data_IF_444070187112
#
_entry.id   IF_444070187112
#
_cell.length_a   1.000
_cell.length_b   1.000
_cell.length_c   1.000
_cell.angle_alpha   90.00
_cell.angle_beta   90.00
_cell.angle_gamma   90.00
#
_symmetry.space_group_name_H-M   'P 1'
#
loop_
_entity.id
_entity.type
_entity.pdbx_description
1 polymer ?
#
# COMPACT_ATOMS: atom_id res chain seq x y z
N UNK A 1 -49.27 58.20 2.20
CA UNK A 1 -48.39 56.99 2.67
C UNK A 1 -48.40 55.77 1.84
N UNK A 2 -47.28 55.87 1.43
CA UNK A 2 -46.47 55.43 0.10
C UNK A 2 -44.79 54.64 0.31
N UNK A 3 -44.60 53.51 0.11
CA UNK A 3 -43.59 53.40 0.16
C UNK A 3 -42.02 52.88 1.07
N UNK A 4 -42.57 52.51 2.17
CA UNK A 4 -41.42 52.69 2.88
C UNK A 4 -41.22 51.43 4.04
N UNK A 5 -42.65 50.45 3.90
CA UNK A 5 -42.92 49.26 4.69
C UNK A 5 -42.03 47.99 4.12
N UNK A 6 -42.01 47.88 2.74
CA UNK A 6 -41.33 46.81 1.61
C UNK A 6 -39.83 46.59 2.02
N UNK A 7 -39.08 47.35 2.54
CA UNK A 7 -37.70 47.22 2.65
C UNK A 7 -37.57 46.26 4.00
N UNK A 8 -38.12 45.44 4.80
CA UNK A 8 -37.51 44.85 5.93
C UNK A 8 -38.09 43.36 5.76
N UNK A 9 -38.93 43.12 4.69
CA UNK A 9 -39.44 41.83 4.33
C UNK A 9 -38.06 40.98 3.48
N UNK A 10 -37.38 41.89 2.64
CA UNK A 10 -36.08 41.57 1.70
C UNK A 10 -34.70 41.22 2.48
N UNK A 11 -34.20 41.99 3.72
CA UNK A 11 -32.95 41.24 3.88
C UNK A 11 -32.86 39.76 5.38
N UNK A 12 -34.00 39.80 5.12
CA UNK A 12 -34.11 38.51 5.69
C UNK A 12 -34.61 36.89 4.75
N UNK A 13 -34.38 36.86 3.55
CA UNK A 13 -33.89 36.20 2.64
C UNK A 13 -33.19 35.93 2.10
N UNK A 14 -32.23 36.13 2.21
CA UNK A 14 -30.67 36.27 1.57
C UNK A 14 -29.34 35.48 2.98
N UNK A 15 -30.21 34.76 3.97
CA UNK A 15 -29.38 33.53 4.16
C UNK A 15 -29.78 31.97 4.25
N UNK A 16 -30.07 31.99 2.91
CA UNK A 16 -29.77 31.10 2.83
C UNK A 16 -28.63 30.43 3.01
N UNK A 17 -28.10 29.54 4.29
CA UNK A 17 -26.58 29.53 3.95
C UNK A 17 -26.75 28.22 3.33
N UNK A 18 -26.22 28.84 1.86
CA UNK A 18 -25.33 27.59 0.67
C UNK A 18 -24.23 27.22 1.63
N UNK A 19 -24.17 25.57 1.35
CA UNK A 19 -23.05 25.26 2.23
C UNK A 19 -21.88 25.85 1.96
N UNK A 20 -21.49 26.68 2.90
CA UNK A 20 -19.98 26.91 2.53
C UNK A 20 -19.23 25.81 2.54
N UNK A 21 -18.62 25.77 1.50
CA UNK A 21 -17.22 24.96 0.85
C UNK A 21 -16.15 24.92 1.75
N UNK A 22 -16.55 25.51 3.27
CA UNK A 22 -15.67 25.27 4.18
C UNK A 22 -14.58 24.19 4.23
N UNK A 23 -13.45 24.27 3.47
CA UNK A 23 -12.60 23.20 3.53
C UNK A 23 -11.80 22.68 4.96
N UNK A 24 -11.36 21.97 5.14
CA UNK A 24 -10.58 20.95 5.80
C UNK A 24 -9.23 21.57 5.86
N UNK A 25 -7.98 22.15 6.70
CA UNK A 25 -6.94 22.68 5.89
C UNK A 25 -6.25 22.10 4.86
N UNK A 26 -6.50 20.88 5.42
CA UNK A 26 -5.09 19.75 5.09
C UNK A 26 -4.77 19.73 3.75
N UNK A 27 -5.80 19.88 2.78
CA UNK A 27 -5.90 19.96 1.45
C UNK A 27 -6.35 21.06 0.80
N UNK A 28 -6.66 22.22 0.93
CA UNK A 28 -7.50 23.09 0.51
C UNK A 28 -6.51 23.47 -0.79
N UNK A 29 -5.33 23.84 -0.98
CA UNK A 29 -4.37 24.22 -1.64
C UNK A 29 -4.27 22.93 -2.74
N UNK A 30 -4.42 21.76 -2.69
CA UNK A 30 -5.02 20.72 -3.78
C UNK A 30 -5.88 21.53 -4.75
N UNK A 31 -6.91 21.64 -4.16
CA UNK A 31 -8.28 22.44 -4.62
C UNK A 31 -7.76 23.26 -5.87
N UNK A 32 -7.33 23.95 -5.02
CA UNK A 32 -6.37 25.06 -6.20
C UNK A 32 -5.89 24.43 -7.12
N UNK A 33 -5.10 23.65 -7.32
CA UNK A 33 -4.35 22.90 -8.13
C UNK A 33 -5.13 22.23 -9.64
N UNK A 34 -4.51 22.59 -10.52
CA UNK A 34 -4.97 22.51 -12.09
C UNK A 34 -5.34 20.39 -12.08
N UNK A 35 -6.30 20.05 -10.99
CA UNK A 35 -5.77 18.35 -11.12
C UNK A 35 -6.45 17.87 -12.04
N UNK A 36 -7.59 18.18 -12.69
CA UNK A 36 -7.87 18.08 -14.15
C UNK A 36 -7.04 17.67 -15.57
N UNK A 37 -6.04 18.55 -15.32
CA UNK A 37 -4.65 18.88 -16.37
C UNK A 37 -3.86 17.81 -15.93
N UNK A 38 -3.45 17.36 -14.90
CA UNK A 38 -2.66 16.67 -14.33
C UNK A 38 -3.24 14.72 -14.69
N UNK A 39 -4.14 14.65 -14.02
CA UNK A 39 -5.09 13.65 -14.30
C UNK A 39 -4.91 13.06 -16.04
N UNK A 40 -5.69 14.44 -16.74
CA UNK A 40 -5.61 14.14 -18.30
C UNK A 40 -4.08 13.86 -18.66
N UNK A 41 -3.19 14.76 -18.26
CA UNK A 41 -1.75 14.26 -18.69
C UNK A 41 -0.98 12.48 -18.29
N UNK A 42 -1.69 12.73 -16.85
CA UNK A 42 -0.87 11.19 -16.46
C UNK A 42 -1.70 10.24 -17.03
N UNK A 43 -3.12 10.27 -17.12
CA UNK A 43 -3.97 9.45 -18.19
C UNK A 43 -3.08 8.79 -19.78
N UNK A 44 -3.15 10.26 -20.28
CA UNK A 44 -2.60 10.34 -21.52
C UNK A 44 -1.01 9.60 -21.72
N UNK A 45 -0.30 9.69 -20.86
CA UNK A 45 0.88 9.44 -20.38
C UNK A 45 1.40 7.73 -20.24
N UNK A 46 -0.03 7.51 -20.04
CA UNK A 46 -0.33 5.73 -19.52
C UNK A 46 -0.77 5.00 -20.65
N UNK A 47 -1.88 5.83 -21.54
CA UNK A 47 -2.54 5.78 -23.07
C UNK A 47 -1.25 5.75 -24.16
N UNK A 48 -0.24 6.55 -24.19
CA UNK A 48 0.57 6.59 -24.98
C UNK A 48 1.87 5.24 -24.56
N UNK A 49 1.82 5.18 -23.54
CA UNK A 49 2.49 3.98 -23.31
C UNK A 49 2.33 2.78 -24.17
N UNK A 50 0.99 2.52 -23.85
CA UNK A 50 0.34 1.01 -24.25
C UNK A 50 0.36 1.42 -25.46
N UNK A 51 -0.37 2.02 -26.50
CA UNK A 51 0.07 2.47 -27.52
C UNK A 51 1.11 2.62 -28.64
N UNK A 52 2.57 2.70 -27.79
CA UNK A 52 3.88 3.08 -28.12
C UNK A 52 4.13 1.27 -28.14
N UNK A 53 3.56 0.46 -27.14
CA UNK A 53 4.22 -0.98 -26.93
C UNK A 53 3.46 -2.15 -28.18
N UNK A 54 2.59 -1.43 -28.59
CA UNK A 54 2.30 -1.80 -29.80
C UNK A 54 3.10 -1.73 -31.42
N UNK A 55 4.01 -0.72 -31.62
CA UNK A 55 5.06 -0.56 -32.20
C UNK A 55 6.55 -0.95 -31.48
N UNK A 56 6.83 -1.13 -30.30
CA UNK A 56 8.44 -1.22 -29.64
C UNK A 56 8.39 -2.76 -30.21
N UNK A 57 9.16 -2.89 -30.47
CA UNK A 57 9.84 -4.49 -30.99
C UNK A 57 9.88 -5.42 -29.47
N UNK A 58 9.37 -6.26 -29.73
CA UNK A 58 9.43 -7.32 -27.63
C UNK A 58 10.96 -7.72 -27.71
N UNK A 59 11.89 -7.55 -28.23
CA UNK A 59 13.45 -7.43 -27.85
C UNK A 59 13.81 -6.44 -27.08
N UNK A 60 13.10 -5.13 -27.24
CA UNK A 60 13.75 -3.63 -26.70
C UNK A 60 13.02 -4.08 -24.45
N UNK A 61 11.49 -4.60 -24.90
CA UNK A 61 11.33 -4.97 -23.71
C UNK A 61 11.29 -5.93 -22.70
N UNK A 62 11.66 -7.22 -23.33
CA UNK A 62 12.85 -8.07 -23.05
C UNK A 62 13.97 -7.97 -22.04
N UNK A 63 14.41 -6.80 -23.18
CA UNK A 63 15.74 -5.88 -22.48
C UNK A 63 15.75 -5.58 -21.15
N UNK A 64 14.42 -4.76 -20.97
CA UNK A 64 14.20 -3.71 -19.36
C UNK A 64 14.46 -4.83 -18.49
N UNK A 65 13.98 -5.91 -18.69
CA UNK A 65 14.23 -7.04 -17.56
C UNK A 65 14.84 -8.10 -17.47
N UNK A 66 16.10 -7.80 -18.36
CA UNK A 66 17.24 -8.91 -18.41
C UNK A 66 17.77 -8.94 -16.83
N UNK A 67 18.43 -9.50 -16.46
CA UNK A 67 19.26 -9.89 -15.57
C UNK A 67 20.92 -10.41 -15.68
N UNK A 68 21.31 -9.67 -14.66
CA UNK A 68 22.69 -10.27 -14.26
C UNK A 68 23.07 -11.14 -12.91
N UNK A 69 23.22 -12.52 -12.50
CA UNK A 69 23.26 -13.66 -11.74
C UNK A 69 24.43 -13.54 -11.36
N UNK A 70 24.72 -13.66 -10.01
CA UNK A 70 26.18 -13.84 -9.06
C UNK A 70 25.63 -15.54 -8.09
N UNK A 71 27.14 -15.86 -7.45
CA UNK A 71 26.91 -16.28 -6.67
C UNK A 71 26.01 -15.75 -5.05
N UNK A 72 25.29 -16.48 -4.65
CA UNK A 72 24.74 -15.94 -3.31
C UNK A 72 26.01 -15.64 -2.40
N UNK A 73 25.61 -14.60 -1.35
CA UNK A 73 26.18 -14.56 -0.18
C UNK A 73 25.05 -14.95 0.91
N UNK A 74 25.76 -16.19 1.63
CA UNK A 74 25.29 -16.12 2.99
C UNK A 74 25.30 -15.27 4.17
N UNK A 75 24.03 -15.23 4.64
CA UNK A 75 23.96 -14.07 5.51
C UNK A 75 23.25 -14.55 6.70
N UNK A 76 22.91 -15.91 6.99
CA UNK A 76 21.98 -16.37 8.11
C UNK A 76 22.01 -15.96 9.66
N UNK A 77 23.53 -16.02 9.59
CA UNK A 77 24.05 -15.41 10.91
C UNK A 77 24.12 -14.08 11.34
N UNK A 78 23.99 -13.22 10.17
CA UNK A 78 23.80 -11.45 10.37
C UNK A 78 22.19 -11.57 10.31
N UNK A 79 21.25 -12.15 10.02
CA UNK A 79 19.94 -12.18 9.80
C UNK A 79 19.25 -12.44 11.29
N UNK A 80 20.17 -13.76 12.05
CA UNK A 80 20.09 -13.97 13.26
C UNK A 80 20.03 -13.15 14.44
N UNK A 81 21.04 -12.08 14.45
CA UNK A 81 21.59 -11.25 15.01
C UNK A 81 20.47 -10.05 14.72
N UNK A 82 20.09 -9.45 13.70
CA UNK A 82 19.24 -7.98 13.41
C UNK A 82 17.85 -8.75 13.83
N UNK A 83 17.25 -10.31 13.81
CA UNK A 83 15.87 -11.06 14.03
C UNK A 83 15.88 -10.76 15.72
N UNK A 84 16.80 -10.59 16.37
CA UNK A 84 17.54 -10.82 17.68
C UNK A 84 16.65 -9.33 18.41
N UNK A 85 18.05 -8.48 17.98
CA UNK A 85 17.79 -7.02 17.91
C UNK A 85 16.46 -6.48 17.63
N UNK A 86 15.15 -7.05 16.13
CA UNK A 86 13.85 -6.51 16.55
C UNK A 86 13.19 -7.29 17.35
N UNK A 87 13.34 -8.24 18.05
CA UNK A 87 12.79 -9.35 19.43
C UNK A 87 12.70 -8.12 20.15
N UNK A 88 13.93 -7.98 20.83
CA UNK A 88 14.44 -6.81 21.77
C UNK A 88 13.21 -5.79 21.26
N UNK A 89 13.95 -4.92 20.29
CA UNK A 89 12.67 -3.66 19.99
C UNK A 89 11.51 -3.71 19.86
N UNK A 90 10.82 -4.91 19.33
CA UNK A 90 9.32 -5.31 19.56
C UNK A 90 8.87 -5.01 20.79
N UNK A 91 9.48 -6.15 21.58
CA UNK A 91 9.77 -5.79 23.16
C UNK A 91 9.48 -4.78 23.64
N UNK A 92 10.65 -3.72 23.68
CA UNK A 92 10.24 -2.23 24.11
C UNK A 92 9.37 -1.61 23.25
N UNK A 93 8.87 -1.67 22.24
CA UNK A 93 8.10 -0.98 21.94
C UNK A 93 6.45 -1.16 22.29
N UNK A 94 6.47 -2.74 22.41
CA UNK A 94 4.96 -2.72 22.83
C UNK A 94 5.11 -2.53 24.33
N UNK A 95 6.06 -2.41 25.11
CA UNK A 95 5.79 -2.28 26.77
C UNK A 95 5.57 -0.38 26.84
N UNK A 96 6.05 0.31 25.89
CA UNK A 96 5.69 1.41 26.08
C UNK A 96 4.21 1.98 25.52
N UNK A 97 3.71 0.95 24.34
CA UNK A 97 2.37 0.86 23.84
C UNK A 97 1.37 0.53 25.33
N UNK A 98 1.74 -0.23 26.39
CA UNK A 98 1.01 -0.38 27.68
C UNK A 98 1.20 0.54 28.42
N UNK A 99 2.35 1.21 28.77
CA UNK A 99 2.97 1.65 29.34
C UNK A 99 3.70 3.12 29.68
N UNK A 100 3.64 3.34 28.27
CA UNK A 100 4.32 5.02 27.97
C UNK A 100 2.97 5.87 27.81
N UNK A 101 3.38 6.62 27.17
CA UNK A 101 2.44 8.29 26.90
C UNK A 101 1.17 7.44 26.12
N UNK A 102 0.07 8.13 26.58
CA UNK A 102 -1.34 7.78 25.73
C UNK A 102 -1.60 8.77 24.82
N UNK A 103 -0.98 9.70 24.33
CA UNK A 103 -0.94 10.61 23.23
C UNK A 103 -0.18 9.75 21.90
N UNK A 104 -0.75 9.40 21.07
CA UNK A 104 -0.13 8.50 20.09
C UNK A 104 1.11 9.33 19.18
N UNK A 105 1.16 10.53 18.98
CA UNK A 105 1.72 11.82 18.94
C UNK A 105 3.88 11.60 19.34
N UNK A 106 3.63 10.85 21.07
CA UNK A 106 4.85 10.94 21.36
C UNK A 106 5.07 9.23 22.29
N UNK A 107 3.96 8.36 21.62
CA UNK A 107 4.14 6.98 21.86
C UNK A 107 5.31 6.27 20.93
N UNK A 108 5.90 5.75 21.42
CA UNK A 108 6.67 5.20 19.92
C UNK A 108 6.13 3.63 19.32
N UNK A 109 5.09 3.26 19.61
CA UNK A 109 4.29 2.17 19.54
C UNK A 109 3.76 2.36 18.29
N UNK A 110 2.73 3.33 18.25
CA UNK A 110 1.93 3.69 16.84
C UNK A 110 3.19 4.38 15.58
N UNK A 111 3.91 5.22 16.04
CA UNK A 111 5.04 5.75 15.65
C UNK A 111 6.10 4.57 14.80
N UNK A 112 6.08 3.69 15.72
CA UNK A 112 7.29 2.75 14.75
C UNK A 112 6.43 1.63 14.25
N UNK A 113 4.97 1.40 14.68
CA UNK A 113 4.36 0.25 14.03
C UNK A 113 3.95 1.12 12.08
N UNK A 114 3.06 2.16 12.67
CA UNK A 114 2.25 2.64 11.43
C UNK A 114 3.68 3.46 10.68
N UNK A 115 4.26 4.47 11.47
CA UNK A 115 5.44 5.24 10.55
C UNK A 115 6.61 4.48 9.86
N UNK A 116 7.13 3.74 10.83
CA UNK A 116 8.85 3.27 10.50
C UNK A 116 8.42 1.92 10.31
N UNK A 117 7.50 1.16 10.58
CA UNK A 117 6.91 -0.01 9.86
C UNK A 117 6.44 -0.28 7.91
N UNK A 118 4.70 0.47 8.42
CA UNK A 118 3.92 0.03 7.17
C UNK A 118 4.09 1.11 6.66
N UNK A 119 4.39 2.47 6.63
CA UNK A 119 4.85 3.57 5.94
C UNK A 119 6.55 3.42 5.36
N UNK A 120 7.57 3.33 6.01
CA UNK A 120 8.75 3.76 5.73
C UNK A 120 9.47 2.03 5.34
N UNK A 121 9.43 1.07 5.86
CA UNK A 121 10.00 0.02 5.67
C UNK A 121 9.30 -1.01 4.16
N UNK A 122 7.76 -0.79 4.23
CA UNK A 122 7.26 -1.16 3.17
C UNK A 122 7.56 -0.53 2.05
N UNK A 123 8.02 1.31 1.75
CA UNK A 123 8.19 1.95 0.84
C UNK A 123 9.44 1.81 0.15
N UNK A 124 10.62 1.15 1.09
CA UNK A 124 11.47 0.77 1.03
C UNK A 124 12.50 -0.43 0.36
N UNK A 125 11.00 -1.48 0.44
CA UNK A 125 11.05 -2.81 -0.36
C UNK A 125 11.18 -2.82 -1.49
N UNK A 126 10.91 -2.02 -2.82
CA UNK A 126 11.04 -1.70 -3.61
C UNK A 126 12.56 -1.10 -4.02
N UNK A 127 13.18 -0.69 -3.25
CA UNK A 127 14.68 0.19 -3.38
C UNK A 127 15.63 -1.33 -2.85
N UNK A 128 15.43 -1.93 -1.74
CA UNK A 128 16.41 -2.44 -0.68
C UNK A 128 15.61 -4.41 -0.83
N UNK A 129 14.83 -4.55 -1.70
CA UNK A 129 14.54 -6.16 -1.50
C UNK A 129 13.98 -6.13 -0.03
N UNK A 130 13.91 -7.72 0.43
CA UNK A 130 13.08 -8.42 1.43
C UNK A 130 13.97 -7.66 2.74
N UNK A 131 13.49 -6.67 3.07
CA UNK A 131 14.13 -6.28 4.29
C UNK A 131 13.39 -6.66 5.85
N UNK A 132 12.13 -7.41 5.42
CA UNK A 132 11.90 -7.79 6.59
C UNK A 132 12.22 -9.66 6.83
N UNK A 133 13.21 -10.08 5.88
CA UNK A 133 14.55 -11.20 6.37
C UNK A 133 15.44 -10.83 6.69
N UNK A 134 15.55 -9.40 7.48
CA UNK A 134 15.93 -9.02 8.52
C UNK A 134 15.47 -8.39 9.86
N UNK A 135 14.57 -8.01 9.55
CA UNK A 135 13.93 -7.07 10.94
C UNK A 135 12.34 -8.00 11.19
N UNK A 136 13.04 -8.93 11.12
CA UNK A 136 11.49 -9.71 11.48
C UNK A 136 11.78 -10.30 13.27
N UNK A 137 10.68 -10.25 14.37
CA UNK A 137 10.76 -10.54 15.42
C UNK A 137 11.35 -11.71 16.06
N UNK A 138 11.34 -13.00 14.99
CA UNK A 138 10.92 -14.34 15.15
C UNK A 138 12.33 -15.00 15.16
N UNK A 139 12.64 -14.93 13.60
CA UNK A 139 13.69 -16.15 13.21
C UNK A 139 14.81 -16.35 14.04
N UNK A 140 15.30 -15.27 14.68
CA UNK A 140 16.51 -15.19 15.47
C UNK A 140 16.26 -15.89 16.87
N UNK A 141 15.31 -15.63 17.60
CA UNK A 141 14.58 -16.72 18.84
C UNK A 141 14.43 -17.87 18.75
N UNK A 142 13.80 -18.37 16.97
CA UNK A 142 13.18 -19.98 16.98
C UNK A 142 14.66 -20.31 16.62
N UNK A 143 15.44 -19.76 15.86
CA UNK A 143 17.02 -20.67 15.71
C UNK A 143 17.87 -20.92 17.20
N UNK A 144 17.74 -19.87 18.46
CA UNK A 144 18.14 -20.63 19.53
C UNK A 144 17.48 -20.96 20.48
N UNK A 145 16.35 -21.57 19.68
CA UNK A 145 15.71 -22.51 20.64
C UNK A 145 15.78 -24.10 20.28
N UNK A 146 16.92 -24.06 18.97
CA UNK A 146 17.36 -24.93 18.18
C UNK A 146 16.27 -25.34 17.42
N UNK A 147 16.58 -26.69 16.67
CA UNK A 147 15.57 -27.55 15.61
C UNK A 147 14.29 -28.41 16.43
N UNK A 148 13.15 -27.54 16.74
CA UNK A 148 11.63 -27.93 17.19
C UNK A 148 11.21 -28.95 15.55
N UNK A 149 11.18 -30.37 16.43
CA UNK A 149 10.20 -30.72 15.64
C UNK A 149 8.85 -30.38 15.28
N UNK A 150 8.40 -29.78 13.66
CA UNK A 150 6.89 -28.82 13.53
C UNK A 150 5.74 -30.74 14.32
N UNK A 151 5.14 -30.46 14.46
CA UNK A 151 3.71 -31.20 15.11
C UNK A 151 2.83 -31.17 14.06
N UNK A 152 2.68 -30.62 13.02
CA UNK A 152 2.00 -30.34 12.22
C UNK A 152 2.45 -29.75 10.70
N UNK A 153 2.18 -30.23 9.68
CA UNK A 153 3.09 -30.14 8.30
C UNK A 153 1.41 -29.02 7.62
N UNK A 154 2.01 -28.10 7.11
CA UNK A 154 0.94 -27.44 6.77
C UNK A 154 0.79 -27.89 5.24
N UNK A 155 -0.33 -27.97 4.92
CA UNK A 155 -0.54 -28.54 3.37
C UNK A 155 -0.07 -27.14 2.23
N UNK A 156 0.28 -27.72 1.06
CA UNK A 156 1.15 -26.74 0.39
C UNK A 156 0.00 -26.45 -0.48
N UNK A 157 -1.30 -27.01 -1.00
CA UNK A 157 -2.61 -25.95 -1.37
C UNK A 157 -2.68 -24.88 -0.35
N UNK A 158 -2.36 -24.19 0.57
CA UNK A 158 -2.82 -23.43 1.25
C UNK A 158 -2.42 -22.28 0.51
N UNK A 159 -1.18 -22.04 0.32
CA UNK A 159 -0.73 -21.22 -0.75
C UNK A 159 -0.71 -19.96 0.00
N UNK A 160 -1.29 -19.32 -0.58
CA UNK A 160 -1.19 -17.71 0.10
C UNK A 160 -2.39 -17.37 0.21
N UNK A 161 -3.12 -17.65 0.56
CA UNK A 161 -4.89 -18.10 1.12
C UNK A 161 -4.73 -17.38 2.59
N UNK A 162 -3.87 -18.02 3.03
CA UNK A 162 -3.99 -17.09 4.84
C UNK A 162 -3.53 -16.00 4.80
N UNK A 163 -2.62 -15.03 4.01
CA UNK A 163 -1.78 -14.07 3.99
C UNK A 163 -2.81 -12.99 2.88
N UNK A 164 -3.67 -13.98 2.32
CA UNK A 164 -5.13 -12.93 1.96
C UNK A 164 -5.92 -12.48 2.98
N UNK A 165 -6.79 -13.40 3.54
CA UNK A 165 -7.20 -12.98 4.70
C UNK A 165 -6.76 -12.14 6.03
N UNK A 166 -5.10 -12.75 6.37
CA UNK A 166 -4.36 -11.80 6.85
C UNK A 166 -4.50 -10.23 6.89
N UNK A 167 -4.25 -10.33 5.40
CA UNK A 167 -4.37 -8.54 4.68
C UNK A 167 -5.57 -7.91 4.85
N UNK A 168 -6.55 -8.40 4.87
CA UNK A 168 -7.66 -7.87 5.03
C UNK A 168 -8.43 -7.91 6.59
N UNK A 169 -7.77 -8.73 7.40
CA UNK A 169 -7.98 -8.30 8.99
C UNK A 169 -7.20 -6.96 9.34
N UNK A 170 -6.18 -7.26 9.09
CA UNK A 170 -5.23 -5.92 9.41
C UNK A 170 -5.86 -4.84 9.03
N UNK A 171 -6.22 -4.78 7.41
CA UNK A 171 -6.74 -3.61 6.42
C UNK A 171 -7.92 -3.14 7.39
N UNK A 172 -8.94 -4.35 7.49
CA UNK A 172 -10.17 -4.37 8.52
C UNK A 172 -9.64 -3.31 10.28
N UNK A 173 -8.60 -3.79 10.92
CA UNK A 173 -7.68 -3.09 11.89
C UNK A 173 -7.63 -1.54 11.46
N UNK A 174 -6.81 -2.00 10.53
CA UNK A 174 -6.32 0.08 10.06
C UNK A 174 -7.34 0.82 9.43
N UNK A 175 -8.85 0.45 9.06
CA UNK A 175 -9.40 1.32 8.28
C UNK A 175 -10.72 0.86 8.99
N UNK A 176 -11.36 0.48 10.09
CA UNK A 176 -12.86 0.04 10.73
C UNK A 176 -12.56 0.14 12.10
N UNK A 177 -11.52 0.09 12.73
CA UNK A 177 -11.12 0.21 14.23
C UNK A 177 -11.62 1.16 14.68
N UNK A 178 -12.17 1.97 15.97
CA UNK A 178 -12.35 2.47 16.27
C UNK A 178 -10.63 3.70 16.58
N UNK A 179 -9.98 3.52 17.10
CA UNK A 179 -8.72 3.96 17.53
C UNK A 179 -7.68 3.47 17.09
N UNK A 180 -7.31 2.92 15.72
CA UNK A 180 -5.94 1.71 15.39
C UNK A 180 -4.57 2.73 16.38
N UNK A 181 -4.58 3.82 15.96
CA UNK A 181 -3.85 4.99 16.70
C UNK A 181 -3.21 4.54 18.14
N UNK A 182 -4.69 4.00 18.96
CA UNK A 182 -4.32 4.11 20.72
C UNK A 182 -2.95 3.35 20.93
N UNK A 183 -1.95 3.62 21.83
CA UNK A 183 -1.07 2.67 22.05
C UNK A 183 -1.49 1.51 22.38
N UNK A 184 -2.38 1.52 23.36
CA UNK A 184 -2.79 0.25 24.30
C UNK A 184 -3.13 -1.15 23.83
N UNK A 185 -4.23 -0.25 22.47
CA UNK A 185 -4.93 -1.39 21.85
C UNK A 185 -4.35 -1.72 20.07
N UNK A 186 -3.58 -0.92 19.75
CA UNK A 186 -2.55 -1.22 18.99
C UNK A 186 -1.24 -2.02 19.73
N UNK A 187 -0.90 -2.00 20.54
CA UNK A 187 0.09 -2.57 21.34
C UNK A 187 -0.67 -4.25 21.30
N UNK A 188 -1.62 -4.44 21.81
CA UNK A 188 -2.57 -5.85 21.61
C UNK A 188 -2.66 -6.26 20.84
N UNK A 189 -3.53 -5.73 19.69
CA UNK A 189 -3.29 -6.31 18.32
C UNK A 189 -2.14 -6.76 17.72
N UNK A 190 -0.85 -5.89 17.83
CA UNK A 190 0.75 -6.58 17.55
C UNK A 190 1.29 -7.49 18.59
N UNK A 191 1.15 -7.18 19.79
CA UNK A 191 1.29 -8.68 20.60
C UNK A 191 0.45 -10.31 20.65
N UNK A 192 -1.07 -9.73 20.01
CA UNK A 192 -1.60 -11.08 19.62
C UNK A 192 -1.20 -11.67 18.08
N UNK A 193 -0.84 -10.93 17.19
CA UNK A 193 -0.24 -11.35 16.08
C UNK A 193 1.07 -11.86 16.18
N UNK A 194 1.71 -11.27 17.07
CA UNK A 194 3.35 -11.88 17.40
C UNK A 194 3.67 -12.92 18.31
N UNK A 195 2.73 -13.16 19.38
CA UNK A 195 2.49 -14.24 20.01
C UNK A 195 1.86 -15.27 18.74
N UNK A 196 0.91 -15.17 18.01
CA UNK A 196 0.25 -16.53 17.37
C UNK A 196 1.28 -17.12 15.98
N UNK A 197 1.92 -15.72 15.51
CA UNK A 197 3.00 -15.74 14.66
C UNK A 197 3.62 -16.88 14.81
N UNK A 198 4.92 -16.95 16.35
CA UNK A 198 5.83 -17.51 17.23
C UNK A 198 5.05 -18.78 17.26
N UNK A 199 4.34 -18.77 17.97
CA UNK A 199 3.21 -20.11 17.70
C UNK A 199 3.24 -21.13 16.84
N UNK A 200 2.35 -20.28 15.51
CA UNK A 200 2.67 -21.12 14.20
C UNK A 200 3.84 -21.40 14.10
N UNK A 201 4.96 -20.84 14.08
CA UNK A 201 6.17 -21.38 14.19
C UNK A 201 6.73 -22.43 14.60
N UNK A 202 6.51 -22.23 16.26
CA UNK A 202 6.57 -24.05 16.80
C UNK A 202 5.88 -24.71 16.69
N UNK A 203 4.77 -24.59 16.32
CA UNK A 203 3.74 -26.10 15.55
C UNK A 203 3.95 -26.40 14.50
N UNK A 204 3.72 -25.60 13.00
CA UNK A 204 4.48 -26.18 11.99
C UNK A 204 5.85 -25.65 11.54
N UNK A 205 6.52 -25.58 12.13
CA UNK A 205 7.81 -24.89 11.83
C UNK A 205 8.10 -23.95 11.25
N UNK A 206 9.17 -23.52 10.68
CA UNK A 206 9.35 -21.86 9.71
C UNK A 206 8.73 -21.82 8.09
N UNK A 207 8.37 -22.68 8.10
CA UNK A 207 7.00 -22.94 6.72
C UNK A 207 6.30 -22.35 7.48
N UNK A 208 5.28 -21.69 8.28
CA UNK A 208 4.12 -21.23 8.60
C UNK A 208 4.62 -19.51 7.90
N UNK A 209 5.75 -18.96 8.23
CA UNK A 209 6.14 -17.41 7.51
C UNK A 209 6.04 -17.77 5.79
N UNK A 210 6.23 -18.64 5.01
CA UNK A 210 5.72 -18.53 3.94
C UNK A 210 4.38 -18.11 3.72
N UNK A 211 3.09 -18.95 4.06
CA UNK A 211 2.29 -19.48 4.13
C UNK A 211 1.02 -18.42 4.74
N UNK A 212 1.59 -17.95 6.56
CA UNK A 212 1.00 -17.45 7.30
C UNK A 212 1.21 -16.07 8.06
N UNK A 213 2.32 -15.48 7.85
CA UNK A 213 2.55 -14.34 7.59
C UNK A 213 2.45 -13.07 7.19
N UNK A 214 1.92 -12.08 7.60
CA UNK A 214 1.72 -10.92 6.36
C UNK A 214 2.92 -10.06 6.19
N UNK A 215 4.16 -10.12 6.92
CA UNK A 215 5.06 -9.27 6.77
C UNK A 215 5.44 -9.85 5.50
N UNK A 216 6.27 -11.36 5.71
CA UNK A 216 6.77 -12.19 4.62
C UNK A 216 6.08 -11.96 3.49
N UNK A 217 4.56 -11.91 3.20
CA UNK A 217 3.71 -11.95 2.54
C UNK A 217 3.97 -10.63 1.04
N UNK A 218 3.94 -9.43 1.95
CA UNK A 218 3.90 -8.08 1.87
C UNK A 218 5.33 -7.98 0.90
N UNK A 219 6.05 -8.20 2.13
CA UNK A 219 7.84 -7.83 2.08
C UNK A 219 8.57 -8.92 0.94
N UNK A 220 7.91 -10.27 0.50
CA UNK A 220 7.76 -10.89 -0.51
C UNK A 220 7.32 -10.33 -1.75
N UNK A 221 6.10 -9.87 -2.14
CA UNK A 221 5.21 -9.04 -3.05
C UNK A 221 6.62 -7.93 -3.68
N UNK A 222 6.48 -7.29 -2.45
CA UNK A 222 6.95 -5.71 -3.28
C UNK A 222 8.61 -5.73 -3.84
N UNK A 223 9.64 -6.85 -2.58
CA UNK A 223 11.08 -7.27 -2.95
C UNK A 223 11.11 -7.83 -4.56
N UNK A 224 9.89 -8.59 -4.76
CA UNK A 224 9.81 -8.95 -5.98
C UNK A 224 10.32 -7.96 -7.06
N UNK A 225 9.68 -6.68 -6.91
CA UNK A 225 9.88 -5.29 -8.17
C UNK A 225 11.65 -5.08 -7.87
N UNK A 226 12.32 -5.32 -6.87
CA UNK A 226 13.61 -4.54 -6.58
C UNK A 226 14.54 -5.21 -7.83
N UNK A 227 15.35 -4.00 -7.97
CA UNK A 227 16.54 -4.06 -9.26
C UNK A 227 17.13 -5.95 -8.44
N UNK A 228 18.01 -5.14 -7.38
CA UNK A 228 19.31 -5.58 -6.65
C UNK A 228 18.54 -7.22 -5.96
N UNK A 229 18.93 -8.37 -5.92
CA UNK A 229 18.79 -9.45 -4.43
C UNK A 229 20.32 -9.83 -4.32
N UNK A 230 20.46 -10.18 -3.39
CA UNK A 230 21.55 -10.17 -2.42
C UNK A 230 21.85 -11.99 -2.11
N UNK A 231 20.36 -12.61 -2.40
CA UNK A 231 20.38 -14.13 -1.79
C UNK A 231 19.83 -14.81 -3.07
N UNK A 232 20.59 -16.38 -2.62
CA UNK A 232 19.78 -17.16 -3.74
C UNK A 232 18.45 -16.59 -4.28
N UNK A 233 18.01 -16.70 -5.96
CA UNK A 233 19.10 -16.37 -6.95
C UNK A 233 19.66 -14.92 -6.57
N UNK A 234 20.93 -14.48 -6.64
CA UNK A 234 21.09 -13.07 -6.31
C UNK A 234 22.11 -12.60 -7.64
N UNK A 235 21.10 -11.43 -7.65
CA UNK A 235 21.61 -10.79 -9.25
C UNK A 235 20.98 -9.24 -9.25
N UNK A 236 21.23 -8.32 -10.61
CA UNK A 236 20.49 -7.16 -10.61
C UNK A 236 20.40 -7.10 -12.23
N UNK A 237 18.93 -6.46 -11.99
CA UNK A 237 17.86 -6.82 -13.34
C UNK A 237 17.15 -5.28 -13.45
N UNK A 238 16.45 -5.33 -14.14
CA UNK A 238 15.55 -4.21 -14.05
C UNK A 238 14.50 -4.39 -13.17
N UNK A 239 13.44 -3.57 -12.62
CA UNK A 239 12.99 -3.55 -11.37
C UNK A 239 11.43 -4.83 -12.02
N UNK A 240 11.46 -5.75 -11.08
CA UNK A 240 10.34 -6.59 -11.55
C UNK A 240 10.88 -7.80 -12.22
N UNK A 241 12.26 -8.47 -12.29
CA UNK A 241 13.12 -9.50 -13.06
C UNK A 241 12.55 -10.53 -12.59
N UNK A 242 12.09 -11.06 -11.48
CA UNK A 242 12.23 -11.68 -10.19
C UNK A 242 10.88 -12.29 -10.19
N UNK A 243 9.65 -11.12 -10.52
CA UNK A 243 8.55 -11.49 -10.78
C UNK A 243 8.32 -12.69 -11.84
N UNK A 244 8.92 -12.71 -12.61
CA UNK A 244 8.88 -13.31 -14.00
C UNK A 244 9.95 -14.97 -14.24
N UNK A 245 10.78 -15.37 -12.92
CA UNK A 245 11.37 -16.09 -12.56
C UNK A 245 10.48 -17.37 -11.88
N UNK A 246 9.41 -17.21 -11.26
CA UNK A 246 8.60 -18.17 -10.77
C UNK A 246 7.55 -18.00 -10.82
N UNK A 247 6.41 -19.34 -11.47
CA UNK A 247 5.33 -19.52 -11.69
C UNK A 247 4.51 -18.82 -10.71
N UNK A 248 3.52 -18.22 -10.53
CA UNK A 248 2.64 -17.69 -9.57
C UNK A 248 1.49 -18.62 -9.60
N UNK A 249 1.03 -19.19 -7.96
CA UNK A 249 -0.01 -19.66 -7.36
C UNK A 249 -1.05 -18.58 -7.56
N UNK A 250 -2.29 -18.62 -8.62
CA UNK A 250 -3.33 -18.05 -8.15
C UNK A 250 -4.03 -17.22 -7.18
N UNK A 251 -3.35 -17.63 -6.08
CA UNK A 251 -3.55 -17.13 -4.80
C UNK A 251 -2.69 -15.79 -4.47
N UNK A 252 -1.62 -16.02 -5.19
CA UNK A 252 -0.17 -14.34 -5.19
C UNK A 252 -1.21 -13.93 -6.16
N UNK A 253 -1.93 -14.01 -6.81
CA UNK A 253 -2.74 -13.31 -8.06
C UNK A 253 -3.88 -12.55 -7.21
N UNK A 254 -4.28 -12.99 -6.41
CA UNK A 254 -5.35 -12.86 -5.29
C UNK A 254 -4.92 -11.50 -4.29
N UNK A 255 -3.50 -11.83 -4.13
CA UNK A 255 -3.31 -11.47 -3.14
C UNK A 255 -2.76 -9.92 -3.45
N UNK A 256 -1.77 -9.80 -4.79
CA UNK A 256 -1.73 -8.90 -5.12
C UNK A 256 -3.06 -7.96 -5.63
N UNK A 257 -4.00 -8.38 -6.14
CA UNK A 257 -4.95 -7.44 -6.02
C UNK A 257 -5.81 -7.13 -4.82
N UNK A 258 -5.67 -7.91 -3.68
CA UNK A 258 -6.03 -7.39 -2.38
C UNK A 258 -5.07 -6.06 -1.92
N UNK A 259 -3.62 -6.80 -2.38
CA UNK A 259 -3.24 -5.12 -1.83
C UNK A 259 -3.38 -4.01 -2.60
N UNK A 260 -3.64 -3.94 -3.63
CA UNK A 260 -3.88 -2.84 -4.52
C UNK A 260 -5.53 -2.34 -4.18
N UNK A 261 -6.85 -3.32 -4.04
CA UNK A 261 -7.99 -3.15 -3.45
C UNK A 261 -7.75 -2.21 -2.25
N UNK A 262 -7.19 -2.75 -0.65
CA UNK A 262 -7.11 -2.15 0.32
C UNK A 262 -6.22 -0.99 0.23
N UNK A 263 -5.03 -0.33 -0.47
CA UNK A 263 -4.64 0.75 -1.07
C UNK A 263 -6.07 1.83 -1.59
N UNK A 264 -6.78 0.89 -2.70
CA UNK A 264 -7.42 2.19 -3.36
C UNK A 264 -8.73 2.08 -2.41
N UNK A 265 -9.10 1.28 -1.54
CA UNK A 265 -10.91 1.73 -0.41
C UNK A 265 -9.87 3.01 0.69
N UNK A 266 -8.80 2.47 0.93
CA UNK A 266 -7.61 3.67 1.61
C UNK A 266 -8.02 4.81 1.90
N UNK A 267 -7.80 5.48 0.26
CA UNK A 267 -7.78 6.55 -0.51
C UNK A 267 -9.56 7.12 -0.92
N UNK A 268 -10.14 5.85 -0.68
CA UNK A 268 -11.63 6.37 -1.18
C UNK A 268 -12.43 6.27 0.08
N UNK A 269 -12.47 5.75 1.24
CA UNK A 269 -12.90 5.86 2.63
C UNK A 269 -13.01 7.07 3.02
N UNK A 270 -12.00 7.84 2.89
CA UNK A 270 -12.43 9.37 3.36
C UNK A 270 -12.98 10.35 2.74
N UNK A 271 -13.37 10.37 1.43
CA UNK A 271 -13.49 11.02 0.45
C UNK A 271 -14.74 11.36 0.38
N UNK A 272 -15.34 12.91 0.29
CA UNK A 272 -16.60 13.02 0.54
C UNK A 272 -17.64 12.69 -0.58
N UNK A 273 -16.71 11.87 -1.41
CA UNK A 273 -18.16 11.06 -2.40
C UNK A 273 -18.65 9.97 -1.69
N UNK A 274 -17.61 8.95 -0.91
CA UNK A 274 -17.62 8.16 -0.43
C UNK A 274 -18.76 8.15 0.70
N UNK A 275 -18.07 9.08 1.53
CA UNK A 275 -19.12 9.74 2.92
C UNK A 275 -20.48 9.84 2.46
N UNK A 276 -20.80 10.75 1.34
CA UNK A 276 -22.05 10.93 1.06
C UNK A 276 -22.67 9.58 1.07
N UNK A 277 -22.14 8.75 0.14
CA UNK A 277 -22.71 7.76 -0.48
C UNK A 277 -23.08 6.72 0.11
N UNK A 278 -22.69 7.05 1.75
CA UNK A 278 -23.04 5.86 3.14
C UNK A 278 -23.73 7.11 3.87
N UNK A 279 -24.11 8.16 3.73
CA UNK A 279 -25.09 8.71 4.39
C UNK A 279 -25.00 10.00 5.66
N UNK A 280 -23.48 10.34 5.21
CA UNK A 280 -22.30 10.42 6.23
C UNK A 280 -21.79 12.07 5.49
N UNK A 281 -22.25 12.75 6.38
CA UNK A 281 -21.94 14.29 6.55
C UNK A 281 -20.00 14.88 6.21
N UNK A 282 -19.65 15.01 5.79
CA UNK A 282 -18.43 15.10 5.08
C UNK A 282 -17.83 16.27 6.12
N UNK A 283 -18.16 17.19 6.39
CA UNK A 283 -17.65 18.54 7.14
C UNK A 283 -18.33 18.01 9.27
N UNK A 284 -18.79 17.04 9.26
CA UNK A 284 -19.96 16.98 10.45
C UNK A 284 -19.79 15.19 10.44
N UNK A 285 -18.08 14.45 10.48
CA UNK A 285 -17.54 13.05 10.59
C UNK A 285 -18.06 12.65 12.50
N UNK A 286 -19.68 12.04 12.49
CA UNK A 286 -19.78 11.31 13.64
C UNK A 286 -18.74 10.65 14.27
N UNK A 287 -17.79 10.18 14.15
CA UNK A 287 -16.25 9.68 14.43
C UNK A 287 -16.60 7.96 13.78
N UNK A 288 -15.55 7.28 13.78
CA UNK A 288 -15.45 5.92 12.99
C UNK A 288 -16.18 4.55 13.34
N UNK A 289 -16.91 4.89 14.67
CA UNK A 289 -17.62 3.90 15.47
C UNK A 289 -19.18 3.96 14.57
N UNK A 290 -19.55 4.53 13.92
CA UNK A 290 -20.43 4.94 13.07
C UNK A 290 -20.40 4.35 11.88
N UNK A 291 -19.04 4.33 11.48
CA UNK A 291 -19.23 4.21 10.27
C UNK A 291 -18.15 2.69 9.74
N UNK A 292 -18.01 2.17 11.09
CA UNK A 292 -16.83 0.59 10.91
C UNK A 292 -18.09 -0.55 10.57
N UNK A 293 -19.57 -0.54 10.29
CA UNK A 293 -20.06 -2.03 9.30
C UNK A 293 -19.28 -1.01 7.59
N UNK A 294 -20.21 -0.19 7.17
CA UNK A 294 -19.60 0.36 5.91
C UNK A 294 -18.38 0.75 5.59
N UNK A 295 -17.28 0.62 6.26
CA UNK A 295 -16.01 0.40 5.98
C UNK A 295 -15.96 -0.62 5.42
N UNK A 296 -16.03 -2.26 6.89
CA UNK A 296 -15.31 -3.08 5.98
C UNK A 296 -16.63 -3.99 5.02
N UNK A 297 -17.53 -3.31 4.95
CA UNK A 297 -18.41 -4.01 3.93
C UNK A 297 -17.65 -3.01 2.60
N UNK A 298 -17.57 -2.03 2.70
CA UNK A 298 -17.07 -1.24 1.69
C UNK A 298 -15.48 -1.64 1.10
N UNK A 299 -14.38 -2.17 2.24
CA UNK A 299 -13.17 -3.00 2.03
C UNK A 299 -13.15 -4.36 1.21
N UNK A 300 -14.40 -5.04 1.55
CA UNK A 300 -14.66 -6.34 0.72
C UNK A 300 -15.33 -5.91 -0.39
N UNK A 301 -16.55 -5.16 -0.65
CA UNK A 301 -16.78 -4.93 -1.95
C UNK A 301 -15.92 -4.43 -2.95
N UNK A 302 -14.89 -3.60 -2.57
CA UNK A 302 -13.81 -2.78 -3.26
C UNK A 302 -12.74 -4.00 -3.85
N UNK A 303 -12.21 -5.07 -2.56
CA UNK A 303 -11.25 -5.69 -3.11
C UNK A 303 -11.83 -6.82 -3.93
N UNK A 304 -13.36 -7.13 -4.09
CA UNK A 304 -13.93 -8.19 -4.62
C UNK A 304 -14.29 -7.52 -6.29
N UNK A 305 -14.64 -6.43 -6.11
CA UNK A 305 -14.93 -5.57 -7.62
C UNK A 305 -13.70 -5.61 -8.00
N UNK A 306 -12.86 -5.32 -7.37
CA UNK A 306 -11.52 -5.44 -8.04
C UNK A 306 -11.04 -6.50 -8.88
N UNK A 307 -11.32 -7.46 -8.48
CA UNK A 307 -10.87 -8.94 -8.49
C UNK A 307 -11.87 -9.48 -9.44
N UNK A 308 -12.93 -8.83 -9.50
CA UNK A 308 -14.03 -9.43 -11.00
C UNK A 308 -14.03 -8.72 -11.90
N UNK A 309 -13.25 -7.13 -11.77
CA UNK A 309 -13.56 -6.35 -12.87
C UNK A 309 -12.18 -7.17 -13.75
N UNK A 310 -10.91 -7.41 -12.88
CA UNK A 310 -9.56 -7.95 -13.56
C UNK A 310 -9.96 -9.12 -14.21
N UNK A 311 -10.74 -10.02 -12.90
CA UNK A 311 -10.99 -11.61 -13.77
C UNK A 311 -11.58 -11.37 -14.67
N UNK A 312 -12.38 -10.54 -15.40
CA UNK A 312 -13.44 -10.04 -16.59
C UNK A 312 -12.30 -9.48 -17.44
N UNK A 313 -11.28 -8.62 -17.65
CA UNK A 313 -10.32 -8.53 -18.35
C UNK A 313 -9.29 -9.59 -19.10
N UNK A 314 -8.81 -10.39 -18.02
CA UNK A 314 -8.62 -11.25 -18.66
C UNK A 314 -8.99 -12.25 -19.37
N UNK A 315 -10.29 -12.67 -18.80
CA UNK A 315 -11.04 -13.49 -19.67
C UNK A 315 -11.17 -12.98 -21.00
N UNK A 316 -11.59 -11.83 -21.35
CA UNK A 316 -12.26 -11.19 -22.49
C UNK A 316 -10.72 -11.08 -23.26
N UNK A 317 -9.94 -11.04 -23.16
CA UNK A 317 -8.66 -11.21 -23.63
C UNK A 317 -7.72 -12.34 -24.16
N UNK A 318 -8.25 -13.27 -23.17
CA UNK A 318 -8.13 -14.83 -23.65
C UNK A 318 -9.03 -15.06 -25.14
N UNK A 319 -10.22 -14.91 -24.56
CA UNK A 319 -11.60 -14.64 -25.80
C UNK A 319 -11.03 -14.18 -27.07
N UNK A 320 -10.20 -13.31 -27.03
CA UNK A 320 -9.83 -12.61 -27.77
C UNK A 320 -9.13 -12.98 -28.69
N UNK A 321 -8.21 -13.49 -28.10
CA UNK A 321 -6.53 -13.53 -28.81
C UNK A 321 -7.33 -15.21 -29.27
N UNK A 322 -7.96 -16.12 -28.47
CA UNK A 322 -8.53 -17.21 -29.22
C UNK A 322 -7.29 -18.47 -28.84
N UNK A 323 -6.72 -18.28 -27.45
CA UNK A 323 -5.84 -19.32 -26.87
C UNK A 323 -6.76 -20.25 -26.25
N UNK A 324 -6.05 -21.48 -26.22
CA UNK A 324 -5.85 -22.57 -25.03
C UNK A 324 -5.38 -22.63 -23.75
N UNK A 325 -4.83 -21.69 -23.27
CA UNK A 325 -4.09 -20.84 -22.52
C UNK A 325 -4.96 -21.15 -21.02
N UNK A 326 -4.65 -21.93 -19.78
CA UNK A 326 -5.31 -21.57 -18.61
C UNK A 326 -5.40 -20.37 -18.00
N UNK A 327 -7.19 -19.97 -17.94
CA UNK A 327 -7.26 -18.70 -16.92
C UNK A 327 -6.37 -18.31 -16.19
N UNK A 328 -6.16 -19.60 -14.90
CA UNK A 328 -5.50 -19.64 -13.62
C UNK A 328 -4.47 -19.17 -14.07
N UNK A 329 -3.58 -19.85 -15.21
CA UNK A 329 -2.04 -19.21 -15.30
C UNK A 329 -2.01 -17.72 -15.84
N UNK A 330 -2.79 -17.60 -16.74
CA UNK A 330 -2.62 -16.02 -17.37
C UNK A 330 -3.18 -14.98 -15.79
N UNK A 331 -4.13 -15.35 -15.07
CA UNK A 331 -4.75 -14.42 -14.23
C UNK A 331 -3.60 -14.18 -13.13
N UNK A 332 -3.00 -15.09 -12.70
CA UNK A 332 -2.02 -15.31 -11.72
C UNK A 332 -0.58 -14.56 -12.18
N UNK A 333 -0.54 -14.80 -13.57
CA UNK A 333 1.01 -13.78 -14.10
C UNK A 333 0.67 -12.48 -14.29
N UNK A 334 -0.84 -12.26 -14.79
CA UNK A 334 -1.07 -10.98 -15.00
C UNK A 334 -1.31 -9.95 -13.96
N UNK A 335 -2.04 -10.56 -13.06
CA UNK A 335 -2.22 -10.05 -11.20
C UNK A 335 -0.82 -9.15 -11.22
N UNK A 336 0.17 -10.05 -10.78
CA UNK A 336 1.43 -9.48 -10.39
C UNK A 336 2.23 -8.48 -11.03
N UNK A 337 1.85 -7.98 -12.04
CA UNK A 337 2.11 -7.11 -12.85
C UNK A 337 1.24 -5.71 -12.25
N UNK A 338 0.66 -5.72 -11.57
CA UNK A 338 -0.37 -4.88 -11.00
C UNK A 338 0.52 -4.53 -9.51
N UNK A 339 1.67 -4.88 -9.67
CA UNK A 339 2.17 -5.11 -7.78
C UNK A 339 2.77 -3.31 -7.58
N UNK A 340 3.57 -3.25 -9.17
CA UNK A 340 4.08 -1.62 -9.22
C UNK A 340 2.87 -0.75 -8.83
N UNK A 341 1.86 -0.83 -9.39
CA UNK A 341 0.72 0.29 -9.19
C UNK A 341 0.71 0.41 -7.63
N UNK A 342 0.11 -0.53 -7.14
CA UNK A 342 0.10 -0.83 -5.81
C UNK A 342 0.98 -0.35 -4.70
N UNK A 343 2.75 -0.87 -5.10
CA UNK A 343 3.76 0.14 -4.57
C UNK A 343 3.74 1.66 -4.43
N UNK A 344 3.74 1.96 -5.77
CA UNK A 344 3.86 3.39 -5.63
C UNK A 344 2.48 3.99 -5.66
N UNK A 345 1.46 3.73 -5.21
CA UNK A 345 0.25 3.80 -4.24
C UNK A 345 0.12 4.04 -3.09
N UNK A 346 0.97 3.68 -2.28
CA UNK A 346 1.35 3.12 -0.90
C UNK A 346 2.46 4.15 -0.62
N UNK A 347 3.02 4.72 -1.61
CA UNK A 347 4.08 5.78 -1.20
C UNK A 347 3.99 7.03 -1.28
N UNK A 348 2.87 7.14 -2.59
CA UNK A 348 2.30 8.45 -2.82
C UNK A 348 1.23 9.01 -2.12
N UNK A 349 0.39 7.62 -1.55
CA UNK A 349 -0.96 8.22 -0.20
C UNK A 349 -0.24 8.29 1.09
N UNK A 350 0.83 7.62 1.32
CA UNK A 350 1.14 8.00 2.78
C UNK A 350 2.31 9.11 3.02
N UNK A 351 3.31 9.65 1.37
CA UNK A 351 3.88 10.74 1.46
C UNK A 351 3.69 12.14 2.84
N UNK A 352 2.48 12.50 2.94
CA UNK A 352 1.86 13.51 3.60
C UNK A 352 1.97 13.33 4.81
N UNK A 353 1.46 12.05 5.23
CA UNK A 353 1.32 11.66 6.90
C UNK A 353 2.94 11.66 6.98
N UNK A 354 4.09 10.76 6.03
CA UNK A 354 5.13 10.02 6.31
C UNK A 354 6.40 11.48 6.76
N UNK A 355 6.02 12.76 6.02
CA UNK A 355 6.13 13.96 6.78
C UNK A 355 6.30 14.32 7.62
N UNK A 356 5.15 14.13 8.21
CA UNK A 356 4.99 15.07 9.69
C UNK A 356 5.26 13.76 10.74
N UNK A 357 4.35 12.78 10.85
CA UNK A 357 4.88 10.91 11.24
C UNK A 357 6.48 11.12 11.62
N UNK A 358 7.70 11.48 10.53
CA UNK A 358 8.82 10.95 11.06
C UNK A 358 9.32 11.96 11.65
N UNK A 359 8.82 13.05 11.93
CA UNK A 359 9.61 14.20 12.70
C UNK A 359 8.97 13.74 14.45
N UNK A 360 8.02 13.74 14.58
CA UNK A 360 7.18 13.05 15.69
C UNK A 360 7.99 11.62 16.08
N UNK A 361 8.86 10.94 15.30
CA UNK A 361 8.85 9.94 15.37
C UNK A 361 10.56 9.95 16.13
N UNK A 362 11.26 10.93 15.35
CA UNK A 362 12.48 11.36 16.23
C UNK A 362 11.99 12.08 17.44
N UNK A 363 11.39 12.75 17.81
CA UNK A 363 11.26 13.31 18.96
C UNK A 363 10.71 12.16 19.99
N UNK A 364 9.65 11.13 19.50
CA UNK A 364 9.44 10.40 20.51
C UNK A 364 10.87 9.43 20.88
N UNK A 365 11.83 9.47 19.63
CA UNK A 365 12.75 8.33 20.52
C UNK A 365 13.97 9.21 20.75
N UNK A 366 13.79 10.12 21.33
CA UNK A 366 14.60 11.34 22.12
C UNK A 366 14.15 11.43 23.68
N UNK A 367 12.69 11.10 23.49
CA UNK A 367 11.79 11.38 25.23
C UNK A 367 11.14 10.03 24.69
N UNK A 368 11.35 9.06 24.92
CA UNK A 368 10.02 7.18 24.66
C UNK A 368 9.23 7.34 25.77
N UNK A 369 9.55 8.42 26.99
CA UNK A 369 8.66 8.41 28.04
C UNK A 369 7.93 9.53 28.10
N UNK A 370 8.02 10.67 27.75
CA UNK A 370 7.34 11.87 27.47
C UNK A 370 7.39 12.25 29.05
N UNK A 371 9.15 12.08 29.71
CA UNK A 371 9.31 12.62 30.74
C UNK A 371 10.29 14.21 30.72
N UNK A 372 10.69 14.71 29.92
CA UNK A 372 11.92 15.51 29.41
C UNK A 372 13.19 15.00 29.04
N UNK A 373 13.31 13.42 28.87
CA UNK A 373 14.72 13.12 28.44
C UNK A 373 15.00 13.30 27.27
N UNK A 374 16.43 13.67 27.03
CA UNK A 374 17.09 13.84 25.34
C UNK A 374 17.91 12.85 25.28
N UNK A 375 17.59 11.78 24.80
CA UNK A 375 18.32 10.58 24.17
C UNK A 375 19.64 11.02 23.30
N UNK A 376 19.15 11.62 22.07
CA UNK A 376 19.40 12.10 20.79
C UNK A 376 20.10 13.87 21.41
N UNK A 377 20.29 14.55 22.11
CA UNK A 377 20.73 15.68 22.46
C UNK A 377 19.84 16.70 21.52
N UNK A 378 19.15 16.59 21.04
CA UNK A 378 18.15 17.52 19.53
C UNK A 378 17.05 18.51 20.09
N UNK A 379 17.54 18.63 21.74
CA UNK A 379 16.17 19.72 22.47
C UNK A 379 17.06 21.40 21.89
N UNK A 380 16.04 22.15 21.52
CA UNK A 380 14.49 22.02 21.46
C UNK A 380 14.31 21.70 20.01
N UNK A 381 13.49 20.71 20.34
CA UNK A 381 13.21 20.11 18.34
C UNK A 381 11.70 20.39 18.27
N UNK A 382 11.31 20.86 17.49
CA UNK A 382 9.80 21.43 17.02
C UNK A 382 9.84 20.30 15.50
N UNK A 383 7.85 19.59 15.75
CA UNK A 383 7.36 19.19 14.21
C UNK A 383 6.99 20.22 13.80
N UNK A 384 7.00 20.63 12.37
CA UNK A 384 6.75 21.62 11.56
C UNK A 384 6.16 21.15 10.54
N UNK A 385 4.44 21.78 9.82
CA UNK A 385 3.62 21.61 8.57
C UNK A 385 3.91 22.67 7.79
N UNK A 386 4.82 23.72 7.85
CA UNK A 386 4.54 24.76 7.39
C UNK A 386 4.33 24.20 5.81
N UNK A 387 5.00 23.40 5.21
CA UNK A 387 4.90 22.95 3.64
C UNK A 387 3.84 22.76 2.92
N UNK A 388 2.45 22.47 3.99
CA UNK A 388 1.65 22.24 3.81
C UNK A 388 0.66 23.62 3.53
N UNK A 389 1.63 24.94 3.94
CA UNK A 389 0.54 26.16 3.98
C UNK A 389 1.62 26.75 2.92
N UNK A 390 1.89 26.40 1.57
CA UNK A 390 2.86 27.19 0.48
C UNK A 390 1.89 26.63 -0.69
N UNK A 391 1.94 26.98 -1.84
CA UNK A 391 1.03 26.94 -2.86
C UNK A 391 2.47 26.30 -3.69
N UNK A 392 3.96 26.15 -3.41
CA UNK A 392 4.96 25.84 -3.82
C UNK A 392 5.25 24.78 -3.76
N UNK A 393 5.49 24.79 -2.22
CA UNK A 393 5.77 22.83 -1.37
C UNK A 393 4.41 22.17 -1.59
N UNK A 394 3.25 22.75 -1.37
CA UNK A 394 2.07 21.44 -2.17
C UNK A 394 1.87 21.33 -3.34
N UNK A 395 2.55 21.79 -4.53
CA UNK A 395 2.54 21.73 -5.49
C UNK A 395 4.05 20.36 -6.15
N UNK A 396 4.86 20.85 -5.37
CA UNK A 396 5.76 19.79 -5.11
C UNK A 396 5.51 18.27 -4.88
N UNK A 397 4.80 18.62 -3.76
CA UNK A 397 4.47 17.53 -3.24
C UNK A 397 3.43 16.63 -3.88
N UNK A 398 2.28 17.08 -4.37
CA UNK A 398 1.02 16.66 -5.39
C UNK A 398 1.79 16.02 -6.62
N UNK A 399 2.52 17.12 -7.29
CA UNK A 399 3.51 16.52 -8.92
C UNK A 399 4.53 15.33 -8.51
N UNK A 400 5.05 15.41 -6.99
CA UNK A 400 5.61 14.36 -6.50
C UNK A 400 5.19 12.78 -6.58
N UNK A 401 3.92 12.79 -5.59
CA UNK A 401 2.81 11.81 -5.88
C UNK A 401 1.93 11.58 -7.56
N UNK A 402 1.36 12.37 -7.77
CA UNK A 402 1.12 12.30 -8.69
C UNK A 402 1.91 11.50 -10.23
N UNK A 403 3.30 12.00 -10.22
CA UNK A 403 4.58 11.16 -11.09
C UNK A 403 4.52 10.00 -10.09
N UNK A 404 4.41 9.97 -9.32
CA UNK A 404 5.14 8.19 -8.69
C UNK A 404 3.79 7.52 -9.15
N UNK A 405 2.57 7.96 -8.81
CA UNK A 405 1.56 7.20 -9.83
C UNK A 405 1.58 6.84 -11.25
N UNK A 406 1.79 7.85 -12.04
CA UNK A 406 2.02 7.60 -13.36
C UNK A 406 2.74 6.32 -13.74
N UNK A 407 4.24 6.94 -13.08
CA UNK A 407 5.48 5.93 -13.14
C UNK A 407 5.36 4.58 -13.29
N UNK A 408 4.51 4.12 -11.92
CA UNK A 408 3.53 2.86 -11.54
C UNK A 408 2.98 2.39 -12.32
N UNK A 409 1.88 2.76 -13.36
CA UNK A 409 1.33 2.81 -14.30
C UNK A 409 1.84 2.43 -14.96
N UNK A 410 3.02 3.20 -15.89
CA UNK A 410 3.64 3.07 -16.88
C UNK A 410 4.52 1.72 -16.92
N UNK A 411 5.44 1.82 -15.78
CA UNK A 411 6.09 0.47 -15.18
C UNK A 411 5.37 -0.82 -15.34
N UNK A 412 4.27 -1.26 -14.77
CA UNK A 412 3.35 -2.28 -14.67
C UNK A 412 2.51 -2.11 -15.85
N UNK A 413 1.77 -1.77 -17.11
CA UNK A 413 2.17 -1.93 -18.34
C UNK A 413 3.18 -2.48 -19.44
N UNK A 414 4.29 -1.81 -18.99
CA UNK A 414 5.66 -2.93 -19.48
C UNK A 414 5.82 -3.88 -18.94
N UNK A 415 5.60 -4.20 -17.53
CA UNK A 415 5.66 -5.54 -17.22
C UNK A 415 4.71 -6.49 -17.59
N UNK A 416 3.18 -5.54 -17.84
CA UNK A 416 2.34 -6.58 -18.21
C UNK A 416 2.34 -7.11 -19.72
N UNK A 417 3.06 -6.17 -20.24
CA UNK A 417 3.46 -6.88 -21.85
C UNK A 417 4.25 -7.68 -21.61
N UNK A 418 5.54 -7.29 -20.85
CA UNK A 418 6.45 -8.12 -20.78
C UNK A 418 5.78 -10.07 -20.45
N UNK A 419 5.10 -9.95 -19.31
CA UNK A 419 4.13 -11.43 -18.65
C UNK A 419 3.40 -11.92 -20.35
N UNK A 420 2.79 -11.00 -20.87
CA UNK A 420 1.96 -11.08 -22.17
C UNK A 420 2.85 -11.77 -23.12
N UNK A 421 4.03 -11.73 -23.69
CA UNK A 421 4.45 -11.98 -24.48
C UNK A 421 5.34 -13.45 -23.89
N UNK A 422 5.77 -13.78 -23.24
CA UNK A 422 5.74 -15.17 -22.66
C UNK A 422 4.53 -16.22 -22.71
N UNK A 423 3.37 -15.29 -22.26
CA UNK A 423 2.43 -16.34 -22.33
C UNK A 423 1.67 -16.19 -24.01
N UNK A 424 2.03 -15.57 -24.69
CA UNK A 424 1.27 -15.87 -26.00
C UNK A 424 2.08 -15.68 -27.45
N UNK A 425 3.44 -16.05 -26.82
CA UNK A 425 4.59 -15.69 -27.88
C UNK A 425 4.25 -15.03 -29.60
N UNK A 426 3.27 -14.71 -29.64
CA UNK A 426 3.11 -13.90 -31.02
C UNK A 426 2.10 -12.31 -30.81
N UNK A 427 3.26 -11.62 -31.52
CA UNK A 427 2.59 -10.13 -31.02
C UNK A 427 1.38 -9.50 -31.11
N UNK A 428 0.50 -10.27 -32.22
CA UNK A 428 -0.72 -9.95 -32.53
C UNK A 428 -1.23 -10.69 -31.64
N UNK A 429 -0.93 -11.82 -30.84
CA UNK A 429 -2.08 -12.32 -30.27
C UNK A 429 -1.66 -12.17 -28.43
N UNK A 430 -0.80 -11.57 -27.93
CA UNK A 430 -0.42 -10.93 -26.91
C UNK A 430 -0.73 -9.04 -27.24
N UNK A 431 -1.03 -8.99 -28.38
CA UNK A 431 -1.91 -7.05 -28.49
C UNK A 431 -3.80 -7.41 -27.72
N UNK A 432 -3.98 -8.21 -28.52
CA UNK A 432 -5.25 -8.97 -28.70
C UNK A 432 -6.19 -9.15 -27.61
N UNK A 433 -5.01 -9.76 -26.80
CA UNK A 433 -4.76 -10.62 -25.61
C UNK A 433 -5.08 -9.65 -24.44
N UNK A 434 -3.87 -8.13 -24.35
CA UNK A 434 -3.76 -7.27 -23.54
C UNK A 434 -4.72 -5.78 -23.61
N UNK A 435 -5.34 -6.42 -24.53
CA UNK A 435 -6.30 -4.89 -24.93
C UNK A 435 -7.33 -4.81 -23.76
N UNK A 436 -8.05 -5.85 -23.36
CA UNK A 436 -8.89 -5.63 -22.00
C UNK A 436 -8.48 -4.76 -20.48
N UNK A 437 -7.78 -5.63 -20.77
CA UNK A 437 -6.25 -5.20 -19.32
C UNK A 437 -5.64 -3.50 -19.34
N UNK A 438 -5.13 -3.52 -20.94
CA UNK A 438 -4.54 -2.00 -20.82
C UNK A 438 -5.87 -1.05 -20.70
N UNK A 439 -7.18 -1.15 -20.84
CA UNK A 439 -8.81 -0.40 -20.79
C UNK A 439 -8.36 -0.28 -19.29
N UNK A 440 -8.45 -1.60 -18.62
CA UNK A 440 -8.51 -1.72 -17.31
C UNK A 440 -7.62 -0.83 -16.43
N UNK A 441 -6.02 -0.92 -16.94
CA UNK A 441 -4.66 0.22 -16.21
C UNK A 441 -5.04 1.61 -16.30
N UNK A 442 -5.48 1.84 -17.56
CA UNK A 442 -5.91 3.23 -18.33
C UNK A 442 -6.94 3.87 -17.04
N UNK A 443 -8.07 3.10 -16.75
CA UNK A 443 -9.01 3.43 -16.00
C UNK A 443 -8.88 3.71 -14.39
N UNK A 444 -8.00 2.30 -14.25
CA UNK A 444 -7.60 2.62 -12.99
C UNK A 444 -6.20 3.68 -12.65
N UNK A 445 -5.64 4.18 -13.63
CA UNK A 445 -4.60 5.57 -13.51
C UNK A 445 -5.36 6.60 -13.37
N UNK A 446 -6.55 6.65 -13.98
CA UNK A 446 -7.69 8.05 -13.84
C UNK A 446 -7.80 7.69 -12.80
N UNK A 447 -8.32 6.78 -11.81
CA UNK A 447 -8.83 6.48 -10.50
C UNK A 447 -8.46 6.59 -9.36
N UNK A 448 -6.72 6.35 -10.00
CA UNK A 448 -5.55 6.46 -8.95
C UNK A 448 -5.73 8.17 -8.62
N UNK A 449 -5.60 8.71 -10.02
CA UNK A 449 -5.25 10.28 -9.78
C UNK A 449 -6.50 10.74 -9.23
N UNK A 450 -7.55 10.82 -9.67
CA UNK A 450 -8.83 11.02 -8.78
C UNK A 450 -8.62 10.70 -7.42
N UNK A 451 -8.53 9.67 -6.86
CA UNK A 451 -8.33 9.09 -5.41
C UNK A 451 -7.38 10.34 -4.62
N UNK A 452 -6.15 10.81 -5.47
CA UNK A 452 -5.28 11.98 -5.01
C UNK A 452 -5.80 12.98 -4.66
N UNK A 453 -6.55 13.10 -5.94
CA UNK A 453 -7.31 14.78 -5.86
C UNK A 453 -8.73 14.91 -5.01
N UNK A 454 -9.17 14.06 -4.70
CA UNK A 454 -11.03 13.92 -4.07
C UNK A 454 -10.77 14.42 -2.39
N UNK A 455 -11.74 15.48 -2.72
CA UNK A 455 -11.28 16.18 -0.96
C UNK A 455 -12.04 15.06 -0.20
N UNK A 456 -11.20 15.12 0.58
CA UNK A 456 -11.08 14.35 2.19
C UNK A 456 -11.53 15.31 3.33
N UNK A 457 -12.72 14.55 4.16
CA UNK A 457 -14.00 14.78 5.54
C UNK A 457 -13.17 14.81 6.42
N UNK A 458 -12.48 13.16 6.53
CA UNK A 458 -12.12 12.42 7.99
C UNK A 458 -10.84 12.20 7.53
#
# INVERSE_FOLDING_TARGET
MRLREIVIGVKLAGLLALPAQAHVSEQGFVLLLPTGVYTAAGVAAVALTVLALFAVPGAVVLALFGHRSWPARDFSAARQITSLISLAGMGFVLYLGFAGPRDPLSNLMPLSFWTLGWVATVSLAILFGNLWAWINPWTGLYSLLGKLRPVVTLPEGLGRWPAVALLLGFAAFLLADIAPDDPARLAQFVAIYWVATFAGMVVCGPGWLRHAELGHAIFAAYASLAPLRLSAPAGLGGPGWRLLAVRPAPASGVFALCLLGVGSFDGLNETFWWLGTIGVNPLEFPGRSAVVGQTVAGLVLACAALIAVFALSVWLGLRLARTDLRFAEAFGWLALSLLPIAMVYHVAHYLTSFLVQIQYSIAALSDPFARGADWLGIEPFRVTTGFFNSIDSVRLIWTTQAGLVVLGHVWSVLLSHRIALDLFGNHRRTALATLPLSVFMIAYTMLGLWLLAAPKGA
#
